data_IF_585066845294
#
_entry.id   IF_585066845294
#
_cell.length_a   1.000
_cell.length_b   1.000
_cell.length_c   1.000
_cell.angle_alpha   90.00
_cell.angle_beta   90.00
_cell.angle_gamma   90.00
#
_symmetry.space_group_name_H-M   'P 1'
#
loop_
_entity.id
_entity.type
_entity.pdbx_description
1 polymer ?
#
# COMPACT_ATOMS: atom_id res chain seq x y z
N UNK A 1 26.21 -2.15 7.82
CA UNK A 1 25.34 -2.04 7.78
C UNK A 1 25.24 -1.59 7.06
N UNK A 2 24.75 -0.90 6.71
CA UNK A 2 24.53 -0.95 6.35
C UNK A 2 23.55 0.15 5.83
N UNK A 3 23.37 0.14 5.41
CA UNK A 3 23.04 1.14 5.71
C UNK A 3 21.83 1.83 4.46
N UNK A 4 21.55 0.95 4.19
CA UNK A 4 20.95 1.93 3.78
C UNK A 4 20.25 2.67 4.06
N UNK A 5 20.21 2.64 3.66
CA UNK A 5 19.59 3.63 3.97
C UNK A 5 18.34 4.22 3.18
N UNK A 6 18.19 4.39 3.59
CA UNK A 6 17.38 5.08 3.35
C UNK A 6 15.65 4.40 2.81
N UNK A 7 15.70 4.15 2.01
CA UNK A 7 14.17 3.60 1.31
C UNK A 7 13.83 1.78 1.74
N UNK A 8 14.77 1.14 2.18
CA UNK A 8 14.90 0.20 2.48
C UNK A 8 15.08 -0.49 4.33
N UNK A 9 14.20 -0.89 4.94
CA UNK A 9 14.77 -0.73 6.44
C UNK A 9 14.05 -2.39 6.99
N UNK A 10 14.95 -2.93 7.18
CA UNK A 10 14.63 -4.38 7.74
C UNK A 10 13.31 -4.29 8.45
N UNK A 11 11.82 -5.24 8.39
CA UNK A 11 10.95 -5.24 9.10
C UNK A 11 11.35 -6.00 10.26
N UNK A 12 11.68 -7.15 9.92
CA UNK A 12 11.30 -8.68 10.85
C UNK A 12 11.86 -9.59 9.84
N UNK A 13 12.40 -10.65 11.00
CA UNK A 13 13.38 -12.01 10.20
C UNK A 13 12.77 -12.86 11.40
N UNK A 14 12.00 -14.09 10.48
CA UNK A 14 11.50 -14.87 11.23
C UNK A 14 11.87 -16.23 10.03
N UNK A 15 12.49 -17.14 10.68
CA UNK A 15 13.26 -18.30 10.01
C UNK A 15 14.70 -18.06 9.41
N UNK A 16 14.05 -18.50 7.56
CA UNK A 16 15.37 -17.76 6.47
C UNK A 16 14.58 -16.72 5.91
N UNK A 17 13.29 -16.06 6.38
CA UNK A 17 12.55 -15.12 6.05
C UNK A 17 12.91 -13.73 5.98
N UNK A 18 13.60 -13.00 5.38
CA UNK A 18 13.78 -11.12 5.91
C UNK A 18 12.23 -10.59 5.00
N UNK A 19 11.50 -9.78 5.46
CA UNK A 19 11.26 -9.12 5.36
C UNK A 19 11.26 -7.49 5.64
N UNK A 20 11.27 -6.72 3.96
CA UNK A 20 11.81 -5.10 4.34
C UNK A 20 10.29 -4.79 4.10
N UNK A 21 10.73 -3.21 4.03
CA UNK A 21 9.52 -2.25 4.10
C UNK A 21 10.27 -1.53 2.66
N UNK A 22 9.78 -1.28 1.70
CA UNK A 22 10.43 -0.29 0.69
C UNK A 22 9.10 0.69 0.18
N UNK A 23 9.50 1.42 -0.59
CA UNK A 23 8.81 2.26 -1.69
C UNK A 23 7.73 1.72 -2.49
N UNK A 24 6.13 1.74 -2.66
CA UNK A 24 5.56 0.60 -3.18
C UNK A 24 6.16 1.33 -5.05
N UNK A 25 5.65 0.23 -6.31
CA UNK A 25 6.14 0.47 -7.00
C UNK A 25 5.07 -0.38 -8.88
N UNK A 26 5.60 0.48 -9.31
CA UNK A 26 4.18 -0.12 -10.47
C UNK A 26 4.87 -1.57 -10.74
N UNK A 27 5.79 -2.24 -10.81
CA UNK A 27 6.06 -3.59 -10.97
C UNK A 27 5.21 -4.28 -10.17
N UNK A 28 4.85 -4.02 -9.15
CA UNK A 28 4.55 -4.75 -8.26
C UNK A 28 2.63 -4.43 -7.74
N UNK A 29 2.09 -3.38 -8.46
CA UNK A 29 0.80 -3.25 -8.09
C UNK A 29 -0.68 -4.77 -8.31
N UNK A 30 0.11 -5.35 -9.17
CA UNK A 30 -0.89 -6.95 -9.22
C UNK A 30 -1.01 -7.76 -7.78
N UNK A 31 0.45 -7.60 -7.39
CA UNK A 31 0.62 -8.23 -5.79
C UNK A 31 0.09 -7.68 -4.91
N UNK A 32 0.52 -6.33 -4.88
CA UNK A 32 -0.78 -5.37 -4.19
C UNK A 32 -1.83 -5.52 -3.84
N UNK A 33 -2.47 -5.29 -5.14
CA UNK A 33 -4.16 -5.72 -4.52
C UNK A 33 -4.33 -7.25 -4.34
N UNK A 34 -3.35 -7.95 -4.61
CA UNK A 34 -3.66 -9.83 -4.18
C UNK A 34 -3.43 -9.13 -2.89
N UNK A 35 -2.52 -8.63 -2.21
CA UNK A 35 -1.77 -8.52 -0.50
C UNK A 35 -3.19 -8.64 0.04
N UNK A 36 -3.75 -7.08 -0.58
CA UNK A 36 -4.71 -6.39 0.23
C UNK A 36 -6.44 -7.48 0.15
N UNK A 37 -6.86 -8.00 -1.19
CA UNK A 37 -7.62 -9.08 -1.13
C UNK A 37 -7.47 -10.01 -0.43
N UNK A 38 -6.53 -10.78 0.03
CA UNK A 38 -5.76 -11.38 0.75
C UNK A 38 -6.30 -10.95 2.33
N UNK A 39 -6.04 -10.13 2.59
CA UNK A 39 -6.11 -9.37 4.38
C UNK A 39 -7.40 -8.88 4.26
N UNK A 40 -8.30 -8.90 3.68
CA UNK A 40 -9.57 -8.17 3.53
C UNK A 40 -10.56 -9.68 3.51
N UNK A 41 -10.18 -10.97 3.19
CA UNK A 41 -10.67 -12.01 2.91
C UNK A 41 -11.88 -11.82 1.77
N UNK A 42 -11.50 -11.19 0.61
CA UNK A 42 -12.83 -11.42 -0.54
C UNK A 42 -11.81 -11.47 -1.54
N UNK A 43 -12.94 -11.70 -2.77
CA UNK A 43 -12.45 -11.91 -4.01
C UNK A 43 -12.72 -10.76 -5.15
N UNK A 44 -12.26 -10.67 -6.35
CA UNK A 44 -12.53 -9.76 -6.97
C UNK A 44 -13.97 -9.11 -7.35
N UNK A 45 -14.33 -10.36 -7.62
CA UNK A 45 -15.70 -10.62 -7.69
C UNK A 45 -17.07 -9.55 -6.63
N UNK A 46 -16.47 -9.52 -5.38
CA UNK A 46 -16.75 -9.24 -4.10
C UNK A 46 -16.45 -7.49 -3.85
N UNK A 47 -15.29 -7.42 -4.85
CA UNK A 47 -14.90 -5.95 -4.17
C UNK A 47 -15.98 -4.96 -4.21
N UNK A 48 -15.84 -3.95 -3.64
CA UNK A 48 -16.67 -2.65 -3.21
C UNK A 48 -15.68 -1.44 -3.99
N UNK A 49 -16.49 -0.25 -4.36
CA UNK A 49 -15.77 0.84 -4.57
C UNK A 49 -14.68 1.25 -3.58
N UNK A 50 -14.52 0.91 -2.13
CA UNK A 50 -13.98 1.65 -1.43
C UNK A 50 -12.92 0.39 -0.97
N UNK A 51 -12.37 -0.98 -2.20
CA UNK A 51 -11.43 -1.70 -1.58
C UNK A 51 -10.26 -1.13 -2.76
N UNK A 52 -9.03 -1.21 -2.60
CA UNK A 52 -7.72 -0.75 -3.18
C UNK A 52 -7.64 -1.93 -4.24
N UNK A 53 -7.93 -1.61 -5.97
CA UNK A 53 -7.54 -2.70 -7.21
C UNK A 53 -5.88 -2.17 -7.44
N UNK A 54 -5.33 -2.93 -8.32
CA UNK A 54 -4.22 -2.15 -8.74
C UNK A 54 -4.37 -0.98 -9.67
N UNK A 55 -5.51 -1.01 -10.09
CA UNK A 55 -5.69 0.54 -10.46
C UNK A 55 -5.58 1.74 -9.81
N UNK A 56 -5.74 1.61 -8.48
CA UNK A 56 -6.36 2.34 -7.43
C UNK A 56 -4.85 2.49 -7.02
N UNK A 57 -4.19 1.34 -7.19
CA UNK A 57 -2.55 1.69 -6.28
C UNK A 57 -1.58 2.30 -7.31
N UNK A 58 -1.81 2.17 -8.57
CA UNK A 58 -1.29 3.24 -9.83
C UNK A 58 -1.55 4.45 -9.55
N UNK A 59 -3.07 4.62 -9.37
CA UNK A 59 -3.19 6.05 -8.88
C UNK A 59 -2.41 6.58 -8.04
N UNK A 60 -2.50 6.16 -6.61
CA UNK A 60 -1.59 6.80 -5.46
C UNK A 60 -0.52 6.54 -5.84
N UNK A 61 0.17 5.80 -6.40
CA UNK A 61 1.72 6.07 -7.05
C UNK A 61 1.95 7.61 -7.76
N UNK A 62 0.83 7.85 -8.37
CA UNK A 62 1.16 9.08 -9.43
C UNK A 62 0.81 10.29 -8.51
N UNK A 63 -0.52 10.37 -7.53
CA UNK A 63 -0.83 11.23 -7.01
C UNK A 63 0.05 11.74 -5.83
N UNK A 64 0.45 10.55 -4.92
CA UNK A 64 1.46 10.69 -3.80
C UNK A 64 2.18 9.55 -3.66
N UNK A 65 3.41 9.27 -4.47
CA UNK A 65 4.34 8.50 -4.74
C UNK A 65 5.18 8.00 -3.02
N UNK A 66 5.13 9.64 -2.56
CA UNK A 66 6.19 9.46 -0.99
C UNK A 66 5.32 9.31 -0.27
N UNK A 67 3.80 8.83 -0.40
CA UNK A 67 3.35 8.09 0.65
C UNK A 67 2.63 6.68 0.61
N UNK A 68 3.90 6.21 -0.02
CA UNK A 68 2.90 4.45 -0.64
C UNK A 68 4.31 3.79 -0.51
N UNK A 69 4.16 2.73 0.43
CA UNK A 69 4.97 1.44 0.73
C UNK A 69 4.35 -0.03 0.70
N UNK A 70 5.33 -0.39 0.55
CA UNK A 70 4.69 -1.80 0.64
C UNK A 70 6.03 -3.18 1.56
N UNK A 71 5.73 -3.97 2.17
CA UNK A 71 6.69 -4.86 2.53
C UNK A 71 6.77 -6.00 1.48
N UNK A 72 7.77 -6.19 1.56
CA UNK A 72 8.36 -7.42 0.50
C UNK A 72 9.32 -8.34 1.31
N UNK A 73 8.72 -10.04 1.22
CA UNK A 73 9.56 -11.05 1.76
C UNK A 73 10.72 -11.23 0.56
N UNK A 74 11.65 -10.72 0.86
CA UNK A 74 13.01 -10.51 -0.44
C UNK A 74 12.99 -12.01 -0.83
N UNK A 75 13.48 -13.07 0.06
CA UNK A 75 13.35 -14.64 -0.68
C UNK A 75 12.64 -14.80 -1.57
N UNK A 76 11.52 -14.75 -1.53
CA UNK A 76 10.62 -14.86 -2.46
C UNK A 76 9.87 -13.81 -3.70
N UNK A 77 10.29 -12.24 -3.67
CA UNK A 77 10.27 -11.55 -4.14
C UNK A 77 8.60 -11.16 -4.38
N UNK A 78 8.04 -11.30 -3.20
CA UNK A 78 6.44 -11.12 -2.94
C UNK A 78 6.23 -10.19 -2.00
N UNK A 79 5.07 -9.65 -2.20
CA UNK A 79 4.32 -8.46 -1.56
C UNK A 79 3.69 -9.38 0.18
N UNK A 80 3.76 -8.72 0.97
CA UNK A 80 2.98 -9.60 1.84
C UNK A 80 2.69 -7.96 3.11
N UNK A 81 2.83 -7.10 2.74
CA UNK A 81 2.01 -5.85 3.60
C UNK A 81 1.80 -4.48 2.42
N UNK A 82 1.19 -3.61 2.41
CA UNK A 82 0.95 -2.55 1.50
C UNK A 82 0.38 -1.55 2.94
N UNK A 83 0.88 -0.16 2.71
CA UNK A 83 0.79 0.72 3.68
C UNK A 83 0.34 2.10 2.24
N UNK A 84 -0.85 2.56 2.30
CA UNK A 84 -1.21 3.86 1.85
C UNK A 84 -1.50 4.85 2.21
N UNK A 85 -1.24 6.19 2.04
CA UNK A 85 -1.52 7.28 2.53
C UNK A 85 -1.55 8.45 1.60
N UNK A 86 -2.64 9.43 1.72
CA UNK A 86 -3.01 10.56 0.82
C UNK A 86 -2.75 12.10 1.57
N UNK A 87 -2.52 12.68 0.66
CA UNK A 87 -2.69 14.02 1.01
C UNK A 87 -3.81 14.54 0.80
N UNK A 88 -4.87 15.82 1.70
CA UNK A 88 -6.28 15.93 1.78
C UNK A 88 -6.33 17.27 2.27
N UNK A 89 -7.24 17.65 2.21
CA UNK A 89 -7.64 18.91 2.28
C UNK A 89 -8.69 18.50 3.92
N UNK A 90 -8.34 19.19 5.35
CA UNK A 90 -9.02 19.37 6.16
C UNK A 90 -9.03 20.60 6.98
N UNK A 91 -10.29 20.27 7.26
CA UNK A 91 -10.61 21.96 8.30
C UNK A 91 -10.84 20.77 9.58
N UNK A 92 -10.24 21.33 10.61
CA UNK A 92 -10.02 20.63 12.02
C UNK A 92 -11.02 20.86 12.55
N UNK A 93 -12.37 22.18 12.77
CA UNK A 93 -13.30 22.85 13.18
C UNK A 93 -14.70 21.90 12.61
N UNK A 94 -14.34 20.82 11.93
CA UNK A 94 -15.45 20.56 10.87
C UNK A 94 -14.89 18.90 11.33
N UNK A 95 -16.63 17.78 11.41
CA UNK A 95 -16.02 16.74 10.80
C UNK A 95 -15.96 16.58 9.74
N UNK A 96 -14.90 15.21 9.31
CA UNK A 96 -14.58 14.98 8.14
C UNK A 96 -15.56 13.54 7.82
N UNK A 97 -16.51 13.94 6.75
CA UNK A 97 -17.62 12.57 6.73
C UNK A 97 -16.91 11.85 5.44
N UNK A 98 -16.10 11.95 4.62
CA UNK A 98 -15.82 12.13 3.58
C UNK A 98 -15.26 10.53 3.74
N UNK A 99 -15.79 9.21 2.86
CA UNK A 99 -15.47 8.11 2.57
C UNK A 99 -13.50 8.38 2.17
N UNK A 100 -13.44 6.68 2.49
CA UNK A 100 -11.70 7.21 1.42
C UNK A 100 -11.52 7.60 0.01
N UNK A 101 -12.98 7.04 -0.84
CA UNK A 101 -12.17 7.02 -2.05
C UNK A 101 -13.15 8.70 -2.65
N UNK A 102 -13.94 9.51 -1.86
CA UNK A 102 -13.78 11.15 -1.44
C UNK A 102 -13.10 11.89 -1.25
N UNK A 103 -11.95 11.15 -0.10
CA UNK A 103 -11.19 11.88 0.26
C UNK A 103 -9.75 11.71 -1.15
N UNK A 104 -9.22 10.81 -1.64
CA UNK A 104 -8.69 10.10 -2.36
C UNK A 104 -9.20 10.42 -4.18
N UNK A 105 -10.20 11.27 -3.99
CA UNK A 105 -11.08 11.43 -5.60
C UNK A 105 -10.94 9.65 -6.66
N UNK A 106 -11.10 9.05 -5.90
CA UNK A 106 -11.86 7.74 -6.33
C UNK A 106 -10.55 7.28 -6.70
N UNK A 107 -9.45 7.71 -6.23
CA UNK A 107 -7.94 7.02 -6.45
C UNK A 107 -7.56 5.72 -5.08
#
# INVERSE_FOLDING_TARGET
MNASLTTEVPARQSGDTTIVVIPSSLAYIDQMAACHQAAYGYTPAEASSEDLTAEKFARHLQLFPDGQFMALEVETNRVVGVAVSMRTTFDPRKPDLRSWSQITSYG
#
